data_IF_289059512797
#
_entry.id   IF_289059512797
#
_cell.length_a   1.000
_cell.length_b   1.000
_cell.length_c   1.000
_cell.angle_alpha   90.00
_cell.angle_beta   90.00
_cell.angle_gamma   90.00
#
_symmetry.space_group_name_H-M   'P 1'
#
loop_
_entity.id
_entity.type
_entity.pdbx_description
1 polymer ?
#
# COMPACT_ATOMS: atom_id res chain seq x y z
N UNK A 1 -8.12 -17.06 31.87
CA UNK A 1 -8.14 -16.68 30.71
C UNK A 1 -9.00 -14.88 30.69
N UNK A 2 -8.12 -13.98 30.49
CA UNK A 2 -8.51 -12.32 30.50
C UNK A 2 -8.63 -12.52 28.93
N UNK A 3 -9.53 -12.13 28.18
CA UNK A 3 -10.02 -11.11 27.46
C UNK A 3 -9.50 -9.96 27.42
N UNK A 4 -8.69 -9.74 26.48
CA UNK A 4 -7.73 -8.45 26.28
C UNK A 4 -9.04 -7.26 26.00
N UNK A 5 -8.95 -6.11 26.59
CA UNK A 5 -10.13 -5.59 26.48
C UNK A 5 -9.83 -4.64 24.89
N UNK A 6 -10.58 -4.59 24.02
CA UNK A 6 -10.30 -3.78 22.94
C UNK A 6 -10.62 -2.37 22.98
N UNK A 7 -9.03 -2.12 22.84
CA UNK A 7 -9.42 -0.74 22.96
C UNK A 7 -10.31 0.21 22.71
N UNK A 8 -11.34 1.75 22.80
CA UNK A 8 -11.90 2.16 22.39
C UNK A 8 -11.51 2.67 20.61
N UNK A 9 -12.47 2.69 19.85
CA UNK A 9 -12.25 2.91 18.83
C UNK A 9 -12.04 4.62 18.70
N UNK A 10 -10.74 4.63 17.86
CA UNK A 10 -10.94 6.58 17.40
C UNK A 10 -12.00 6.59 16.40
N UNK A 11 -13.04 7.60 16.50
CA UNK A 11 -14.20 7.73 15.76
C UNK A 11 -13.69 8.60 14.45
N UNK A 12 -12.28 8.98 14.43
CA UNK A 12 -11.87 9.43 13.11
C UNK A 12 -11.85 8.51 11.75
N UNK A 13 -11.77 7.24 13.10
CA UNK A 13 -11.46 5.77 12.14
C UNK A 13 -12.64 5.74 11.17
N UNK A 14 -14.10 5.90 11.58
CA UNK A 14 -15.24 5.67 11.20
C UNK A 14 -15.38 6.46 9.62
N UNK A 15 -15.03 7.14 9.31
CA UNK A 15 -14.40 7.60 8.19
C UNK A 15 -13.23 7.65 6.88
N UNK A 16 -12.64 6.73 7.65
CA UNK A 16 -11.20 6.30 6.84
C UNK A 16 -11.25 5.83 5.71
N UNK A 17 -11.11 6.53 4.34
CA UNK A 17 -10.55 5.56 3.03
C UNK A 17 -9.17 4.29 3.30
N UNK A 18 -8.36 4.43 4.65
CA UNK A 18 -7.72 3.96 4.12
C UNK A 18 -7.53 2.44 5.10
N UNK A 19 -7.86 1.24 3.72
CA UNK A 19 -8.07 -0.21 4.43
C UNK A 19 -8.03 -0.73 6.03
N UNK A 20 -8.93 -1.44 6.49
CA UNK A 20 -8.07 -1.43 8.06
C UNK A 20 -6.82 -2.77 8.40
N UNK A 21 -6.51 -3.31 6.98
CA UNK A 21 -5.50 -4.49 6.86
C UNK A 21 -4.57 -3.79 7.15
N UNK A 22 -4.11 -2.15 6.28
CA UNK A 22 -3.45 -1.10 6.27
C UNK A 22 -3.24 -0.59 7.29
N UNK A 23 -4.04 0.07 8.32
CA UNK A 23 -3.60 -0.08 9.55
C UNK A 23 -3.64 -0.63 10.70
N UNK A 24 -3.72 -2.19 10.47
CA UNK A 24 -3.98 -3.07 11.33
C UNK A 24 -3.68 -4.74 10.98
N UNK A 25 -4.23 -5.68 11.33
CA UNK A 25 -3.91 -6.89 11.45
C UNK A 25 -3.94 -7.22 10.13
N UNK A 26 -3.93 -8.19 9.54
CA UNK A 26 -4.66 -8.97 8.13
C UNK A 26 -6.03 -8.64 7.69
N UNK A 27 -6.37 -8.61 6.98
CA UNK A 27 -7.55 -8.84 5.97
C UNK A 27 -8.57 -9.93 7.20
N UNK A 28 -10.03 -9.44 7.17
CA UNK A 28 -10.69 -10.81 8.30
C UNK A 28 -10.40 -12.09 7.23
N UNK A 29 -10.96 -13.43 7.74
CA UNK A 29 -9.63 -14.31 7.41
C UNK A 29 -10.44 -14.77 5.79
N UNK A 30 -9.60 -15.16 4.98
CA UNK A 30 -9.90 -15.68 3.44
C UNK A 30 -10.61 -16.38 3.37
N UNK A 31 -11.88 -15.92 2.71
CA UNK A 31 -13.25 -17.14 2.28
C UNK A 31 -11.96 -18.55 1.57
N UNK A 32 -12.21 -19.82 1.37
CA UNK A 32 -11.93 -20.97 0.95
C UNK A 32 -12.59 -21.45 0.10
N UNK A 33 -13.84 -20.43 -0.48
CA UNK A 33 -14.92 -21.22 -1.21
C UNK A 33 -14.60 -20.73 -2.73
N UNK A 34 -13.74 -20.13 -3.27
CA UNK A 34 -13.09 -20.23 -4.37
C UNK A 34 -12.73 -20.82 -5.66
N UNK A 35 -13.47 -20.72 -6.44
CA UNK A 35 -13.16 -22.27 -7.92
C UNK A 35 -11.83 -21.82 -8.28
N UNK A 36 -10.66 -20.84 -8.25
CA UNK A 36 -9.81 -20.32 -8.53
C UNK A 36 -8.99 -19.26 -7.60
N UNK A 37 -7.76 -19.31 -7.54
CA UNK A 37 -6.86 -18.42 -6.73
C UNK A 37 -5.79 -18.03 -7.40
N UNK A 38 -5.26 -16.52 -7.45
CA UNK A 38 -4.58 -15.92 -7.36
C UNK A 38 -3.67 -15.83 -6.07
N UNK A 39 -2.50 -16.60 -6.16
CA UNK A 39 -1.60 -16.16 -4.74
C UNK A 39 -0.51 -15.14 -5.29
N UNK A 40 -0.52 -13.37 -5.30
CA UNK A 40 0.72 -12.58 -4.80
C UNK A 40 1.61 -12.54 -4.01
N UNK A 41 2.78 -12.78 -4.20
CA UNK A 41 3.96 -12.25 -3.19
C UNK A 41 4.51 -10.95 -3.58
N UNK A 42 5.07 -10.54 -2.80
CA UNK A 42 5.88 -9.20 -3.01
C UNK A 42 7.21 -9.05 -1.93
N UNK A 43 8.18 -9.49 -2.46
CA UNK A 43 9.20 -9.56 -1.79
C UNK A 43 9.67 -10.58 -0.89
N UNK A 44 10.73 -10.83 -0.04
CA UNK A 44 10.76 -12.18 0.32
C UNK A 44 9.83 -12.43 1.89
N UNK A 45 9.46 -11.57 2.46
CA UNK A 45 8.47 -11.59 3.80
C UNK A 45 7.47 -12.39 3.40
N UNK A 46 6.99 -11.92 2.27
CA UNK A 46 5.67 -12.26 1.67
C UNK A 46 5.81 -14.27 1.44
N UNK A 47 7.02 -15.00 1.22
CA UNK A 47 7.16 -16.13 0.77
C UNK A 47 6.54 -17.31 1.99
N UNK A 48 6.72 -17.07 3.32
CA UNK A 48 6.14 -17.91 4.37
C UNK A 48 5.01 -17.97 4.10
N UNK A 49 4.30 -16.27 3.93
CA UNK A 49 2.20 -16.39 3.42
C UNK A 49 2.00 -17.15 2.58
N UNK A 50 2.55 -16.87 1.44
CA UNK A 50 2.34 -17.79 0.03
C UNK A 50 2.24 -19.40 0.49
N UNK A 51 3.51 -19.99 1.30
CA UNK A 51 3.74 -21.22 1.46
C UNK A 51 2.03 -21.53 1.84
N UNK A 52 2.08 -20.82 3.22
CA UNK A 52 0.85 -21.16 4.30
C UNK A 52 -0.35 -21.20 3.66
N UNK A 53 -0.84 -20.32 3.00
CA UNK A 53 -1.78 -20.02 1.96
C UNK A 53 -1.89 -21.48 0.69
N UNK A 54 -1.00 -21.71 0.02
CA UNK A 54 -0.70 -22.67 -0.84
C UNK A 54 -1.25 -23.92 -0.10
N UNK A 55 -0.43 -24.03 1.03
CA UNK A 55 -0.78 -25.77 2.00
C UNK A 55 -2.42 -25.94 2.86
N UNK A 56 -2.94 -24.49 2.39
CA UNK A 56 -4.22 -24.38 3.13
C UNK A 56 -5.30 -24.84 2.43
N UNK A 57 -4.89 -24.87 1.24
CA UNK A 57 -5.95 -25.06 -0.45
C UNK A 57 -6.19 -26.06 -0.53
N UNK A 58 -7.54 -26.49 -0.20
CA UNK A 58 -7.71 -28.03 -0.98
C UNK A 58 -6.84 -28.65 -2.00
N UNK A 59 -6.72 -30.17 -2.15
CA UNK A 59 -5.86 -30.58 -3.11
C UNK A 59 -6.59 -30.59 -4.74
N UNK A 60 -6.05 -29.98 -5.57
CA UNK A 60 -6.48 -30.08 -6.48
C UNK A 60 -7.25 -28.54 -6.95
N UNK A 61 -7.29 -27.77 -5.84
CA UNK A 61 -7.94 -26.30 -6.26
C UNK A 61 -6.69 -25.35 -7.47
N UNK A 62 -7.09 -24.96 -8.62
CA UNK A 62 -6.79 -24.27 -9.36
C UNK A 62 -5.95 -23.01 -8.85
N UNK A 63 -4.58 -22.88 -8.84
CA UNK A 63 -4.06 -21.95 -8.14
C UNK A 63 -2.38 -21.15 -8.97
N UNK A 64 -2.69 -19.86 -9.28
CA UNK A 64 -1.73 -19.37 -10.22
C UNK A 64 -0.91 -18.24 -8.98
N UNK A 65 0.54 -18.58 -8.82
CA UNK A 65 1.47 -18.14 -7.89
C UNK A 65 2.43 -17.20 -8.74
N UNK A 66 2.47 -15.80 -7.75
CA UNK A 66 2.90 -14.66 -8.75
C UNK A 66 3.58 -14.00 -7.62
N UNK A 67 4.86 -13.97 -8.09
CA UNK A 67 5.97 -13.43 -7.28
C UNK A 67 6.87 -12.05 -8.27
N UNK A 68 7.10 -11.33 -7.18
CA UNK A 68 7.21 -10.09 -7.38
C UNK A 68 8.74 -9.21 -6.48
N UNK A 69 9.68 -8.67 -6.93
CA UNK A 69 10.69 -7.81 -6.28
C UNK A 69 9.42 -6.61 -5.92
N UNK A 70 8.96 -5.93 -6.64
CA UNK A 70 8.50 -4.47 -6.21
C UNK A 70 6.53 -4.64 -6.98
N UNK A 71 6.00 -3.87 -6.02
CA UNK A 71 4.81 -3.86 -6.48
C UNK A 71 4.30 -3.45 -7.84
N UNK A 72 5.30 -2.60 -8.22
CA UNK A 72 4.74 -2.26 -9.89
C UNK A 72 4.91 -3.40 -11.01
N UNK A 73 5.98 -4.04 -10.76
CA UNK A 73 6.01 -5.67 -11.14
C UNK A 73 4.82 -6.20 -11.07
N UNK A 74 4.57 -7.20 -9.79
CA UNK A 74 3.98 -7.20 -8.85
C UNK A 74 2.45 -6.74 -9.55
N UNK A 75 1.85 -5.60 -9.72
CA UNK A 75 0.82 -5.25 -10.39
C UNK A 75 0.31 -5.37 -11.56
N UNK A 76 1.40 -5.50 -12.52
CA UNK A 76 1.60 -5.87 -13.98
C UNK A 76 0.83 -7.48 -14.26
N UNK A 77 1.93 -8.16 -13.45
CA UNK A 77 1.51 -9.73 -13.42
C UNK A 77 0.11 -9.97 -12.93
N UNK A 78 -0.54 -9.21 -12.17
CA UNK A 78 -1.73 -9.57 -11.47
C UNK A 78 -3.10 -9.05 -12.30
N UNK A 79 -2.52 -7.84 -13.02
CA UNK A 79 -3.78 -7.03 -14.29
C UNK A 79 -3.54 -8.46 -15.06
N UNK A 80 -2.17 -8.66 -15.92
CA UNK A 80 -1.65 -10.03 -16.65
C UNK A 80 -3.05 -11.16 -16.28
N UNK A 81 -2.85 -11.59 -14.78
CA UNK A 81 -3.35 -13.09 -14.51
C UNK A 81 -4.90 -12.73 -14.27
N UNK A 82 -5.50 -11.46 -14.01
CA UNK A 82 -6.84 -11.01 -14.02
C UNK A 82 -7.49 -11.00 -15.87
N UNK A 83 -6.85 -10.85 -16.60
CA UNK A 83 -7.08 -10.60 -17.83
C UNK A 83 -8.08 -12.31 -18.64
N UNK A 84 -7.29 -13.53 -17.99
CA UNK A 84 -8.05 -14.38 -17.89
C UNK A 84 -8.75 -15.29 -16.73
N UNK A 85 -8.77 -14.63 -16.07
CA UNK A 85 -9.47 -15.16 -14.74
C UNK A 85 -10.94 -15.02 -15.22
N UNK A 86 -11.38 -16.52 -14.62
CA UNK A 86 -12.79 -16.92 -14.84
C UNK A 86 -13.85 -16.22 -13.17
N UNK A 87 -15.53 -16.40 -13.26
CA UNK A 87 -15.79 -16.05 -11.92
C UNK A 87 -15.72 -16.57 -11.13
N UNK A 88 -15.83 -16.52 -10.04
CA UNK A 88 -15.29 -17.65 -8.92
C UNK A 88 -13.66 -17.58 -8.28
N UNK A 89 -12.65 -16.21 -9.62
CA UNK A 89 -11.36 -16.30 -8.54
C UNK A 89 -11.24 -15.24 -8.09
N UNK A 90 -10.88 -15.71 -6.51
CA UNK A 90 -10.23 -15.44 -5.49
C UNK A 90 -8.92 -14.69 -5.80
N UNK A 91 -8.46 -13.38 -5.00
CA UNK A 91 -6.97 -12.80 -4.76
C UNK A 91 -6.53 -12.78 -3.76
N UNK A 92 -5.40 -13.48 -3.12
CA UNK A 92 -4.28 -13.12 -2.01
C UNK A 92 -3.14 -12.44 -2.28
N UNK A 93 -3.11 -11.33 -1.42
CA UNK A 93 -1.82 -10.48 -1.35
C UNK A 93 -1.07 -10.39 -0.45
N UNK A 94 -0.04 -10.85 -0.15
CA UNK A 94 1.26 -10.68 0.40
C UNK A 94 2.23 -9.57 0.35
N UNK A 95 2.81 -9.13 1.12
CA UNK A 95 4.00 -8.40 1.09
C UNK A 95 4.05 -6.46 1.89
N UNK A 96 4.89 -6.33 1.77
CA UNK A 96 4.86 -4.52 2.29
C UNK A 96 3.24 -3.52 1.75
N UNK A 97 3.25 -3.10 2.98
CA UNK A 97 1.86 -2.10 2.80
C UNK A 97 1.88 -1.42 1.25
N UNK A 98 2.79 -0.74 0.86
CA UNK A 98 2.64 -0.08 -0.22
C UNK A 98 2.74 -0.62 -1.46
N UNK A 99 2.91 -2.46 -1.73
CA UNK A 99 2.70 -2.94 -2.64
C UNK A 99 1.54 -3.46 -2.61
N UNK A 100 0.56 -4.19 -1.18
CA UNK A 100 -0.90 -4.27 -1.01
C UNK A 100 -1.67 -3.47 -2.02
N UNK A 101 -1.52 -2.24 -1.41
CA UNK A 101 -2.26 -0.92 -1.69
C UNK A 101 -2.11 -0.73 -3.42
N UNK A 102 -1.03 -1.00 -4.40
CA UNK A 102 -0.80 -1.05 -5.56
C UNK A 102 -1.49 -1.80 -6.45
N UNK A 103 -1.49 -2.90 -5.68
CA UNK A 103 -2.12 -4.32 -6.09
C UNK A 103 -3.66 -4.38 -5.45
N UNK A 104 -3.92 -3.99 -4.43
CA UNK A 104 -5.36 -3.50 -4.64
C UNK A 104 -6.43 -2.87 -5.59
N UNK A 105 -5.29 -1.67 -5.89
CA UNK A 105 -6.02 -0.99 -7.01
C UNK A 105 -5.91 -1.25 -8.54
N UNK A 106 -5.17 -2.45 -8.36
CA UNK A 106 -4.61 -3.15 -9.85
C UNK A 106 -5.79 -3.67 -9.87
N UNK A 107 -5.78 -4.76 -9.11
CA UNK A 107 -7.01 -6.25 -9.10
C UNK A 107 -8.51 -4.86 -9.10
N UNK A 108 -8.66 -4.05 -8.27
CA UNK A 108 -9.99 -3.30 -8.79
C UNK A 108 -10.48 -2.58 -9.96
N UNK A 109 -9.45 -2.11 -10.82
CA UNK A 109 -9.13 -1.40 -12.03
C UNK A 109 -9.26 -2.58 -12.56
N UNK A 110 -9.50 -4.35 -12.54
CA UNK A 110 -9.45 -5.06 -13.42
C UNK A 110 -11.21 -5.26 -13.25
N UNK A 111 -11.83 -5.43 -12.00
CA UNK A 111 -12.89 -5.37 -11.92
C UNK A 111 -13.00 -6.57 -10.53
N UNK A 112 -12.16 -6.70 -10.15
CA UNK A 112 -12.24 -7.32 -8.84
C UNK A 112 -12.98 -6.85 -7.62
N UNK A 113 -13.99 -7.09 -6.92
CA UNK A 113 -14.55 -6.55 -5.82
C UNK A 113 -13.45 -7.08 -4.27
N UNK A 114 -13.51 -5.89 -3.40
CA UNK A 114 -12.75 -5.82 -2.15
C UNK A 114 -13.48 -7.09 -1.23
N UNK A 115 -14.64 -7.83 -1.66
CA UNK A 115 -14.57 -9.28 -0.78
C UNK A 115 -14.10 -10.23 -1.59
N UNK A 116 -13.45 -10.33 -2.63
CA UNK A 116 -12.58 -11.12 -3.53
C UNK A 116 -11.57 -10.88 -3.70
N UNK A 117 -10.68 -10.48 -2.45
CA UNK A 117 -9.71 -9.84 -2.35
C UNK A 117 -9.09 -9.82 -0.85
N UNK A 118 -8.12 -10.76 -0.66
CA UNK A 118 -7.73 -10.94 0.88
C UNK A 118 -6.51 -10.73 1.20
N UNK A 119 -5.54 -9.62 2.09
CA UNK A 119 -4.72 -8.72 1.83
C UNK A 119 -4.37 -9.19 3.12
N UNK A 120 -2.93 -9.86 3.36
CA UNK A 120 -1.98 -9.74 4.52
C UNK A 120 -0.70 -9.01 4.25
N UNK A 121 -0.55 -7.96 5.25
CA UNK A 121 0.40 -7.22 4.99
C UNK A 121 1.82 -8.15 5.61
N UNK A 122 3.03 -7.98 5.11
CA UNK A 122 3.84 -9.10 5.15
C UNK A 122 5.36 -8.01 4.88
N UNK A 123 6.48 -7.39 6.33
CA UNK A 123 7.45 -6.69 5.73
C UNK A 123 7.36 -5.23 5.78
N UNK A 124 8.52 -4.70 5.97
CA UNK A 124 8.04 -3.03 5.78
C UNK A 124 8.67 -2.29 4.44
N UNK A 125 8.34 -1.91 3.98
CA UNK A 125 8.37 -1.10 2.59
C UNK A 125 7.38 0.54 2.61
N UNK A 126 8.05 1.30 1.59
CA UNK A 126 7.53 2.04 1.04
C UNK A 126 6.21 1.92 0.71
N UNK A 127 5.80 3.61 1.12
CA UNK A 127 4.22 3.82 0.64
C UNK A 127 4.39 4.93 -0.66
N UNK A 128 3.42 5.10 -1.37
CA UNK A 128 3.13 6.78 -2.32
C UNK A 128 2.50 7.16 -2.07
N UNK A 129 2.66 8.73 -2.04
CA UNK A 129 1.67 9.65 -1.59
C UNK A 129 2.03 10.61 -2.87
N UNK A 130 0.43 10.38 -3.34
CA UNK A 130 -0.17 11.67 -4.94
C UNK A 130 -0.27 13.02 -4.06
N UNK A 131 0.79 13.98 -4.60
CA UNK A 131 0.08 15.03 -4.51
C UNK A 131 -1.20 16.09 -4.68
N UNK A 132 -1.94 16.05 -4.39
CA UNK A 132 -3.46 16.67 -4.89
C UNK A 132 -2.91 18.16 -5.79
N UNK A 133 -2.09 18.76 -5.96
CA UNK A 133 -1.68 20.26 -6.74
C UNK A 133 -1.18 19.68 -8.03
N UNK A 134 -0.21 18.90 -8.19
CA UNK A 134 0.25 18.60 -9.32
C UNK A 134 0.42 16.91 -9.95
N UNK A 135 -0.37 16.31 -9.26
CA UNK A 135 -0.63 14.94 -9.72
C UNK A 135 1.03 14.03 -8.75
N UNK A 136 2.18 14.95 -9.26
CA UNK A 136 3.59 13.96 -8.96
C UNK A 136 3.27 12.91 -7.51
N UNK A 137 4.42 12.06 -7.60
CA UNK A 137 4.28 11.12 -6.89
C UNK A 137 5.91 10.87 -5.40
N UNK A 138 5.41 10.94 -4.48
CA UNK A 138 6.88 10.69 -3.79
C UNK A 138 6.69 9.54 -3.21
N UNK A 139 7.78 8.77 -3.14
CA UNK A 139 7.68 7.18 -2.12
C UNK A 139 8.46 7.30 -0.76
N UNK A 140 7.42 7.27 0.29
CA UNK A 140 8.15 8.13 1.78
C UNK A 140 8.25 6.72 2.58
N UNK A 141 9.56 6.34 2.99
CA UNK A 141 9.74 4.94 3.90
C UNK A 141 8.65 5.20 4.76
N UNK A 142 7.89 4.07 5.24
CA UNK A 142 7.43 3.49 6.48
C UNK A 142 8.40 3.69 7.59
N UNK A 143 8.53 4.15 8.24
CA UNK A 143 9.72 4.38 9.95
C UNK A 143 9.61 2.58 9.97
N UNK A 144 11.21 2.30 10.07
CA UNK A 144 11.17 0.81 10.81
C UNK A 144 10.93 0.79 12.43
N UNK A 145 9.55 -0.17 12.36
CA UNK A 145 8.93 -0.50 13.62
C UNK A 145 7.70 -0.92 13.16
N UNK A 146 7.38 -2.33 14.34
CA UNK A 146 6.24 -3.23 14.55
C UNK A 146 4.77 -2.69 14.37
N UNK A 147 4.60 -1.07 14.17
CA UNK A 147 3.29 -0.52 13.73
C UNK A 147 3.09 -0.56 12.27
N UNK A 148 1.92 -1.04 12.12
CA UNK A 148 1.07 -0.77 10.80
C UNK A 148 1.58 0.23 9.66
N UNK A 149 2.12 0.44 8.76
CA UNK A 149 2.53 1.31 8.30
C UNK A 149 1.82 2.31 7.51
N UNK A 150 0.33 2.16 7.58
CA UNK A 150 -0.88 2.90 7.28
C UNK A 150 -1.27 3.62 8.31
N UNK A 151 -0.87 3.59 9.94
CA UNK A 151 -1.08 4.37 10.54
C UNK A 151 0.48 5.56 10.63
N UNK A 152 1.15 4.89 10.32
CA UNK A 152 2.65 5.50 10.84
C UNK A 152 2.90 6.46 9.43
N UNK A 153 2.36 6.87 8.69
CA UNK A 153 2.93 7.77 7.54
C UNK A 153 1.52 8.70 7.53
N UNK A 154 0.08 8.48 8.13
CA UNK A 154 -0.89 9.71 7.91
C UNK A 154 -0.38 10.68 9.19
N UNK A 155 -0.86 12.03 8.86
CA UNK A 155 0.05 12.79 9.41
C UNK A 155 1.20 13.13 9.47
N UNK A 156 2.42 12.83 8.51
CA UNK A 156 3.43 13.11 8.18
C UNK A 156 4.23 14.07 7.40
N UNK A 157 5.20 14.90 7.30
CA UNK A 157 5.09 15.50 6.04
C UNK A 157 6.25 15.54 5.32
N UNK A 158 5.72 15.08 3.53
CA UNK A 158 6.89 14.72 2.80
C UNK A 158 7.24 15.93 1.81
N UNK A 159 8.04 15.94 1.11
CA UNK A 159 8.85 16.81 0.32
C UNK A 159 8.13 16.63 -1.22
N UNK A 160 7.42 17.70 -2.45
CA UNK A 160 6.56 16.95 -3.33
C UNK A 160 8.21 17.66 -4.38
N UNK A 161 8.28 16.64 -4.89
CA UNK A 161 9.15 16.28 -6.58
C UNK A 161 8.82 16.93 -7.20
N UNK A 162 7.68 17.34 -7.61
CA UNK A 162 7.02 18.50 -8.68
C UNK A 162 6.65 19.61 -8.40
N UNK A 163 6.33 19.93 -7.85
CA UNK A 163 5.76 21.74 -6.96
C UNK A 163 6.75 21.47 -6.05
N UNK A 164 7.69 21.24 -5.68
CA UNK A 164 8.49 21.42 -4.19
C UNK A 164 8.13 21.94 -3.00
N UNK A 165 6.86 21.77 -2.46
CA UNK A 165 5.90 22.11 -1.45
C UNK A 165 6.18 20.97 -0.65
N UNK A 166 6.28 21.51 0.57
CA UNK A 166 5.75 20.24 1.72
C UNK A 166 4.09 19.70 1.72
N UNK A 167 3.94 18.42 1.30
CA UNK A 167 2.98 17.84 1.69
C UNK A 167 2.61 17.82 3.41
N UNK A 168 1.46 17.58 3.97
CA UNK A 168 0.91 16.64 4.73
C UNK A 168 0.29 15.31 4.37
N UNK A 169 0.53 14.01 4.75
CA UNK A 169 0.19 13.15 4.14
C UNK A 169 -1.66 12.78 4.90
N UNK A 170 -2.81 12.85 4.37
CA UNK A 170 -3.90 12.48 4.74
C UNK A 170 -3.90 11.34 5.01
N UNK A 171 -5.04 11.06 5.85
CA UNK A 171 -5.41 9.68 6.38
C UNK A 171 -6.85 9.28 4.68
N UNK A 172 -6.11 9.53 4.01
CA UNK A 172 -6.79 8.99 2.80
C UNK A 172 -5.94 7.90 1.80
N UNK A 173 -6.50 7.01 1.32
CA UNK A 173 -5.98 6.32 0.53
C UNK A 173 -6.68 6.11 -1.12
N UNK A 174 -6.41 6.69 -2.12
CA UNK A 174 -7.20 6.97 -3.21
C UNK A 174 -7.34 5.28 -3.51
N UNK A 175 -8.77 4.38 -3.49
CA UNK A 175 -9.16 3.47 -3.88
C UNK A 175 -8.82 3.48 -5.42
N UNK A 176 -8.51 4.38 -6.38
CA UNK A 176 -8.13 3.67 -7.75
C UNK A 176 -6.69 4.06 -7.84
N UNK A 177 -6.18 4.22 -7.24
CA UNK A 177 -4.20 4.16 -7.71
C UNK A 177 -3.50 3.69 -6.17
N UNK A 178 -4.57 3.15 -5.05
CA UNK A 178 -3.61 2.55 -4.45
C UNK A 178 -2.41 3.90 -3.43
N UNK A 179 -2.66 5.09 -3.34
CA UNK A 179 -1.53 6.22 -3.12
C UNK A 179 -2.75 6.78 -1.97
N UNK A 180 -1.61 6.91 -0.94
CA UNK A 180 -2.40 8.35 -0.25
C UNK A 180 -2.24 9.52 -0.73
N UNK A 181 -3.16 10.52 -0.05
CA UNK A 181 -3.03 11.26 -0.48
C UNK A 181 -2.12 12.98 0.11
N UNK A 182 -1.26 13.31 -0.95
CA UNK A 182 -0.38 14.44 0.03
C UNK A 182 -0.89 16.05 0.07
N UNK A 183 -1.86 16.57 0.80
CA UNK A 183 -2.09 18.18 0.60
C UNK A 183 -1.04 18.99 0.67
N UNK A 184 -1.12 20.17 0.51
CA UNK A 184 0.24 21.27 0.63
C UNK A 184 -0.18 21.60 2.09
N UNK A 185 0.68 22.14 2.71
CA UNK A 185 0.74 22.16 4.16
C UNK A 185 0.19 23.63 4.20
N UNK A 186 -0.37 24.05 4.88
CA UNK A 186 -0.79 25.60 5.00
C UNK A 186 0.14 25.84 5.82
N UNK A 187 1.42 26.57 5.43
CA UNK A 187 2.27 27.64 6.32
C UNK A 187 2.78 26.81 7.60
N UNK A 188 3.14 25.65 7.14
CA UNK A 188 4.47 25.18 8.53
C UNK A 188 5.58 25.78 8.19
N UNK A 189 6.13 26.80 9.07
CA UNK A 189 8.02 27.56 8.95
C UNK A 189 8.82 25.98 8.54
N UNK A 190 9.55 26.97 7.46
CA UNK A 190 10.54 26.25 6.21
C UNK A 190 11.41 25.09 7.56
N UNK A 191 11.31 23.95 7.31
CA UNK A 191 12.15 23.10 8.17
C UNK A 191 13.48 22.68 6.97
N UNK A 192 14.50 23.75 7.47
CA UNK A 192 15.70 23.46 7.02
C UNK A 192 15.93 22.05 6.12
N UNK A 193 15.72 21.85 5.11
CA UNK A 193 16.36 20.47 4.38
C UNK A 193 17.54 20.69 4.41
N UNK A 194 18.19 19.87 4.65
CA UNK A 194 19.76 19.84 4.09
C UNK A 194 20.45 20.58 3.16
N UNK A 195 21.21 21.39 3.43
CA UNK A 195 21.79 22.23 2.45
C UNK A 195 22.54 21.24 1.06
N UNK A 196 22.18 21.32 0.04
CA UNK A 196 22.45 21.09 -1.60
C UNK A 196 23.69 22.01 -1.45
N UNK A 197 24.91 21.17 -1.79
CA UNK A 197 26.03 22.04 -1.92
C UNK A 197 26.18 22.40 -3.23
N UNK A 198 26.05 23.99 -4.17
CA UNK A 198 26.37 24.53 -4.79
C UNK A 198 25.67 24.54 -6.59
N UNK A 199 25.10 26.08 -6.62
CA UNK A 199 25.23 26.53 -7.91
C UNK A 199 25.57 27.60 -7.47
N UNK A 200 27.08 28.18 -7.87
CA UNK A 200 27.37 29.07 -7.82
C UNK A 200 26.81 30.13 -8.75
N UNK A 201 26.24 31.07 -8.60
CA UNK A 201 25.53 32.04 -9.56
C UNK A 201 26.83 33.01 -10.38
N UNK A 202 27.30 33.07 -11.58
CA UNK A 202 27.91 33.52 -12.43
C UNK A 202 27.52 35.06 -12.34
N UNK A 203 27.41 36.19 -11.49
CA UNK A 203 27.00 37.15 -12.27
C UNK A 203 28.36 38.44 -12.43
N UNK A 204 28.52 38.61 -13.61
CA UNK A 204 29.82 39.57 -13.24
C UNK A 204 29.07 40.69 -13.32
N UNK A 205 29.52 41.57 -13.18
CA UNK A 205 29.17 43.30 -13.45
C UNK A 205 30.54 43.83 -12.93
N UNK A 206 30.59 45.32 -13.35
CA UNK A 206 29.96 45.81 -14.37
C UNK A 206 30.40 46.09 -15.61
#
# INVERSE_FOLDING_TARGET
MSAGARAPRDPSQDHSSVPTWAAGPPSPPADDDGAAYVLVGVGPDAEPVLREWRAGLAPGTPVRLLRAADGGEAAGLLAAALTDARVGVRVRVAGPVGACLALRAAALAAGLEDDELYVAPAGAGPVEVACVHCGAVVTAGAAAGDAAAGDVLAGAMVGCPGCGYGLLVERHVSRRTGRFLGVRAAAVAPVAGPAVPGTAAAGAAP
#
